data_IF_102059306564
#
_entry.id   IF_102059306564
#
_cell.length_a   1.000
_cell.length_b   1.000
_cell.length_c   1.000
_cell.angle_alpha   90.00
_cell.angle_beta   90.00
_cell.angle_gamma   90.00
#
_symmetry.space_group_name_H-M   'P 1'
#
loop_
_entity.id
_entity.type
_entity.pdbx_description
1 polymer ?
#
# COMPACT_ATOMS: atom_id res chain seq x y z
N UNK A 1 -2.14 14.71 27.84
CA UNK A 1 -1.30 14.36 27.29
C UNK A 1 -2.19 12.97 26.07
N UNK A 2 -2.63 13.70 24.53
CA UNK A 2 -2.91 12.59 23.31
C UNK A 2 -2.10 12.43 22.32
N UNK A 3 -1.82 11.03 22.46
CA UNK A 3 -0.55 10.72 21.89
C UNK A 3 -1.87 9.85 20.72
N UNK A 4 -2.02 11.20 20.12
CA UNK A 4 -2.51 10.56 18.58
C UNK A 4 -1.05 9.83 17.85
N UNK A 5 -1.49 9.37 16.79
CA UNK A 5 -0.55 8.38 15.86
C UNK A 5 -0.63 9.80 14.53
N UNK A 6 0.12 10.34 14.92
CA UNK A 6 0.46 11.04 13.56
C UNK A 6 0.32 10.14 12.02
N UNK A 7 -0.64 10.20 11.41
CA UNK A 7 -0.90 9.68 10.29
C UNK A 7 0.33 10.20 9.21
N UNK A 8 1.63 9.79 9.68
CA UNK A 8 2.38 9.80 8.54
C UNK A 8 2.06 8.98 7.24
N UNK A 9 1.90 9.88 6.34
CA UNK A 9 1.62 9.11 4.92
C UNK A 9 2.68 8.14 4.97
N UNK A 10 2.78 6.73 5.34
CA UNK A 10 3.56 6.05 5.13
C UNK A 10 3.79 5.64 4.07
N UNK A 11 4.90 6.30 3.27
CA UNK A 11 5.68 6.10 1.90
C UNK A 11 5.82 4.83 1.65
N UNK A 12 5.96 3.89 2.50
CA UNK A 12 6.48 2.54 2.73
C UNK A 12 5.01 1.84 1.99
N UNK A 13 5.34 0.97 0.56
CA UNK A 13 4.25 0.56 0.20
C UNK A 13 3.64 -1.08 0.99
N UNK A 14 2.58 -0.90 1.08
CA UNK A 14 2.05 -1.52 1.88
C UNK A 14 1.08 -2.76 1.49
N UNK A 15 1.08 -3.90 1.14
CA UNK A 15 0.31 -4.92 0.80
C UNK A 15 -1.33 -5.16 0.78
N UNK A 16 -1.91 -4.98 -0.14
CA UNK A 16 -3.28 -5.25 -0.75
C UNK A 16 -4.01 -6.56 0.58
N UNK A 17 -3.86 -6.82 2.01
CA UNK A 17 -4.27 -7.42 2.58
C UNK A 17 -5.91 -8.00 2.15
N UNK A 18 -6.32 -7.05 1.76
CA UNK A 18 -8.24 -7.85 1.49
C UNK A 18 -8.21 -8.44 0.18
N UNK A 19 -6.83 -8.49 -0.76
CA UNK A 19 -7.04 -9.04 -2.22
C UNK A 19 -5.71 -10.41 -1.58
N UNK A 20 -4.50 -9.70 -0.88
CA UNK A 20 -3.75 -11.17 -0.27
C UNK A 20 -4.51 -12.64 0.25
N UNK A 21 -6.03 -12.02 0.81
CA UNK A 21 -7.10 -13.26 1.56
C UNK A 21 -7.24 -14.55 0.95
N UNK A 22 -7.57 -14.33 -1.05
CA UNK A 22 -7.62 -15.45 -1.75
C UNK A 22 -6.62 -15.58 -3.01
N UNK A 23 -5.76 -15.45 -2.68
CA UNK A 23 -4.20 -14.90 -3.63
C UNK A 23 -4.04 -16.17 -3.38
N UNK A 24 -3.82 -17.28 -4.37
CA UNK A 24 -3.19 -18.73 -4.34
C UNK A 24 -0.86 -18.05 -5.03
N UNK A 25 -0.71 -17.02 -5.09
CA UNK A 25 0.45 -16.74 -5.21
C UNK A 25 0.99 -16.42 -4.14
N UNK A 26 0.38 -15.83 -3.14
CA UNK A 26 1.54 -15.28 -1.72
C UNK A 26 0.30 -16.28 -0.78
N UNK A 27 -0.61 -16.82 -0.95
CA UNK A 27 -1.12 -17.86 -0.34
C UNK A 27 -1.50 -16.79 1.05
N UNK A 28 -2.23 -15.76 1.01
CA UNK A 28 -2.70 -14.53 2.01
C UNK A 28 -1.65 -14.19 2.58
N UNK A 29 -0.26 -13.73 2.13
CA UNK A 29 0.28 -13.15 3.10
C UNK A 29 0.40 -11.99 2.43
N UNK A 30 0.26 -11.40 1.06
CA UNK A 30 -0.02 -10.11 0.41
C UNK A 30 1.51 -9.71 -0.37
N UNK A 31 2.60 -10.99 0.17
CA UNK A 31 4.01 -10.60 -0.19
C UNK A 31 4.78 -11.62 -0.15
N UNK A 32 5.95 -11.86 -1.15
CA UNK A 32 6.47 -13.36 -1.69
C UNK A 32 7.94 -13.16 -1.25
N UNK A 33 8.72 -13.90 -1.71
CA UNK A 33 9.86 -13.93 -1.22
C UNK A 33 10.68 -14.47 -2.69
N UNK A 34 11.30 -13.54 -3.24
CA UNK A 34 11.68 -13.57 -4.50
C UNK A 34 13.02 -14.82 -4.61
N UNK A 35 13.50 -15.39 -5.63
CA UNK A 35 14.61 -16.26 -5.51
C UNK A 35 15.81 -15.57 -4.93
N UNK A 36 16.04 -14.49 -5.03
CA UNK A 36 17.04 -14.16 -4.40
C UNK A 36 17.22 -13.52 -2.76
N UNK A 37 15.61 -14.34 -1.73
CA UNK A 37 15.59 -14.16 -0.94
C UNK A 37 15.03 -12.82 -0.54
N UNK A 38 14.80 -11.75 -1.49
CA UNK A 38 13.78 -10.59 -0.99
C UNK A 38 12.41 -10.80 -0.83
N UNK A 39 11.66 -10.43 0.19
CA UNK A 39 10.44 -9.61 0.70
C UNK A 39 9.80 -8.71 -0.49
N UNK A 40 9.62 -9.06 -1.43
CA UNK A 40 8.50 -8.10 -2.47
C UNK A 40 7.24 -8.09 -2.24
N UNK A 41 6.29 -6.82 -2.82
CA UNK A 41 4.71 -7.14 -2.60
C UNK A 41 4.47 -8.50 -3.41
N UNK A 42 3.23 -9.13 -3.32
CA UNK A 42 2.82 -9.97 -4.45
C UNK A 42 2.59 -9.42 -5.40
N UNK A 43 2.20 -9.14 -6.90
CA UNK A 43 2.06 -8.15 -8.17
C UNK A 43 0.51 -8.56 -8.55
N UNK A 44 -0.05 -9.32 -8.31
CA UNK A 44 -1.06 -9.68 -8.44
C UNK A 44 -2.20 -9.09 -7.64
N UNK A 45 -1.93 -8.97 -6.19
CA UNK A 45 -2.25 -8.32 -4.65
C UNK A 45 -2.15 -7.08 -4.99
N UNK A 46 -1.14 -6.12 -5.84
CA UNK A 46 -0.92 -4.86 -5.90
C UNK A 46 -1.58 -4.41 -7.16
N UNK A 47 -2.01 -4.98 -8.36
CA UNK A 47 -2.28 -4.90 -9.42
C UNK A 47 -3.79 -4.50 -9.97
N UNK A 48 -4.70 -5.40 -9.18
CA UNK A 48 -6.32 -5.74 -9.66
C UNK A 48 -6.48 -3.98 -9.02
N UNK A 49 -6.11 -3.05 -8.40
CA UNK A 49 -6.87 -2.23 -8.01
C UNK A 49 -5.18 -1.05 -7.05
N UNK A 50 -4.50 -0.65 -8.18
CA UNK A 50 -3.83 0.51 -7.54
C UNK A 50 -5.18 1.15 -7.21
N UNK A 51 -6.21 1.95 -6.63
CA UNK A 51 -6.87 2.46 -6.63
C UNK A 51 -6.49 3.74 -5.37
N UNK A 52 -5.77 4.86 -6.47
CA UNK A 52 -5.01 6.01 -6.18
C UNK A 52 -5.26 6.16 -4.82
N UNK A 53 -4.12 5.92 -3.86
CA UNK A 53 -4.26 7.19 -2.59
C UNK A 53 -3.68 8.40 -3.17
N UNK A 54 -4.58 9.32 -3.61
CA UNK A 54 -4.11 10.58 -3.97
C UNK A 54 -3.32 11.40 -3.52
N UNK A 55 -1.99 11.89 -4.26
CA UNK A 55 -1.34 12.77 -4.32
C UNK A 55 -2.01 14.12 -2.98
N UNK A 56 -1.62 14.07 -1.46
CA UNK A 56 -2.47 15.27 -1.40
C UNK A 56 -1.45 16.17 -1.44
N UNK A 57 -0.65 16.90 -2.45
CA UNK A 57 0.37 17.81 -1.97
C UNK A 57 -0.16 18.61 -3.29
N UNK A 58 -1.60 19.04 -3.45
CA UNK A 58 -1.94 20.81 -3.55
C UNK A 58 -3.20 20.68 -2.99
N UNK A 59 -2.90 21.74 -2.33
CA UNK A 59 -3.96 23.27 -1.97
C UNK A 59 -4.39 23.84 -3.31
N UNK A 60 -5.89 23.62 -3.44
CA UNK A 60 -5.69 25.04 -4.67
C UNK A 60 -5.58 26.66 -4.50
N UNK A 61 -4.36 26.60 -5.27
CA UNK A 61 -4.52 28.18 -5.71
C UNK A 61 -6.26 29.02 -5.88
N UNK A 62 -6.32 29.55 -5.12
CA UNK A 62 -7.76 30.97 -5.30
C UNK A 62 -7.58 31.75 -4.45
N UNK A 63 -7.68 33.00 -4.52
CA UNK A 63 -8.09 34.43 -5.32
C UNK A 63 -9.13 34.77 -4.54
N UNK A 64 -8.68 35.48 -3.50
CA UNK A 64 -9.34 36.68 -3.08
C UNK A 64 -8.54 37.31 -2.99
#
# INVERSE_FOLDING_TARGET
MTYGAMVALDSNPRANTALAAGCELCYGWGSVITFQGRHELCQACQSLTAHECHDSSTPPSGTE
#
